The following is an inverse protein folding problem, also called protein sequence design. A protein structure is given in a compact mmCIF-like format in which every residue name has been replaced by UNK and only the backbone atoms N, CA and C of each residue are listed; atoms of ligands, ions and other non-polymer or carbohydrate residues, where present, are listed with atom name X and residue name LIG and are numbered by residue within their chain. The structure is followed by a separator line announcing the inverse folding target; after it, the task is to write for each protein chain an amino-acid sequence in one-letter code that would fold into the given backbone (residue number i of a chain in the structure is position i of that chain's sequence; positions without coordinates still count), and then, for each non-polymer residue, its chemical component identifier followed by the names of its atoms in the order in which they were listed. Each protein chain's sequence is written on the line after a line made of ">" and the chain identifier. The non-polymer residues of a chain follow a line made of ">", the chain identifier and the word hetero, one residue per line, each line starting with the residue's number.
data_IF_761500272444
#
_entry.id   IF_761500272444
#
_cell.length_a   1.000
_cell.length_b   1.000
_cell.length_c   1.000
_cell.angle_alpha   90.00
_cell.angle_beta   90.00
_cell.angle_gamma   90.00
#
_symmetry.space_group_name_H-M   'P 1'
#
loop_
_entity.id
_entity.type
_entity.pdbx_description
1 polymer ?
#
# COMPACT_ATOMS: atom_id res chain seq x y z
N UNK A 1 15.62 -8.45 14.90
CA UNK A 1 14.30 -8.46 13.92
C UNK A 1 13.39 -6.60 13.73
N UNK A 2 13.28 -7.04 12.36
CA UNK A 2 12.49 -5.24 11.84
C UNK A 2 11.37 -4.53 12.73
N UNK A 3 10.37 -5.84 12.88
CA UNK A 3 9.38 -5.71 13.89
C UNK A 3 9.08 -6.54 15.04
N UNK A 4 8.28 -5.91 15.89
CA UNK A 4 7.89 -6.49 17.24
C UNK A 4 7.37 -8.74 16.60
N UNK A 5 6.13 -8.47 16.00
CA UNK A 5 5.84 -9.64 15.78
C UNK A 5 6.67 -10.31 15.07
N UNK A 6 7.88 -9.93 14.04
CA UNK A 6 8.83 -10.97 13.75
C UNK A 6 9.56 -11.62 15.43
N UNK A 7 9.88 -10.96 15.86
CA UNK A 7 10.74 -11.03 17.05
C UNK A 7 9.72 -11.99 18.05
N UNK A 8 8.85 -12.12 17.99
CA UNK A 8 8.11 -12.83 18.39
C UNK A 8 7.65 -14.12 17.95
N UNK A 9 7.55 -14.39 16.77
CA UNK A 9 7.32 -15.80 16.21
C UNK A 9 8.71 -16.36 16.32
N UNK A 10 10.18 -15.45 16.06
CA UNK A 10 10.94 -16.31 16.17
C UNK A 10 10.98 -16.72 17.71
N UNK A 11 10.89 -16.12 18.28
CA UNK A 11 11.05 -16.86 20.05
C UNK A 11 10.34 -17.82 19.87
N UNK A 12 8.96 -17.85 19.58
CA UNK A 12 8.22 -18.81 19.28
C UNK A 12 8.69 -19.91 18.62
N UNK A 13 8.92 -19.89 17.32
CA UNK A 13 9.46 -20.99 16.57
C UNK A 13 10.85 -21.25 16.55
N UNK A 14 11.95 -20.64 17.26
CA UNK A 14 13.31 -21.36 17.16
C UNK A 14 13.51 -21.50 18.37
N UNK A 15 12.54 -20.83 19.67
CA UNK A 15 12.66 -21.35 20.89
C UNK A 15 13.75 -20.56 21.83
N UNK A 16 14.10 -19.35 21.00
CA UNK A 16 15.68 -18.43 21.75
C UNK A 16 14.85 -17.49 22.38
N UNK A 17 15.72 -17.70 23.56
CA UNK A 17 15.56 -16.56 24.50
C UNK A 17 15.01 -15.08 24.49
N UNK A 18 14.16 -14.10 24.71
CA UNK A 18 13.28 -13.19 24.15
C UNK A 18 14.35 -11.86 24.12
N UNK A 19 15.02 -12.09 25.46
CA UNK A 19 16.26 -11.12 25.78
C UNK A 19 17.52 -10.96 24.67
N UNK A 20 17.42 -12.17 23.80
CA UNK A 20 18.35 -12.28 22.49
C UNK A 20 18.23 -11.62 21.35
N UNK A 21 16.97 -11.39 21.34
CA UNK A 21 15.99 -11.19 19.90
C UNK A 21 16.09 -9.23 20.25
N UNK A 22 16.94 -8.24 19.58
CA UNK A 22 16.38 -7.65 20.00
C UNK A 22 15.46 -6.64 18.24
N UNK A 23 14.59 -5.94 18.92
CA UNK A 23 13.80 -5.34 17.25
C UNK A 23 14.64 -4.31 16.83
N UNK A 24 14.51 -3.80 15.61
CA UNK A 24 15.72 -2.21 15.28
C UNK A 24 14.89 -2.29 14.01
N UNK A 25 14.18 -1.02 14.19
CA UNK A 25 13.40 -0.44 12.82
C UNK A 25 14.12 0.02 11.90
N UNK A 26 14.52 -0.12 10.37
CA UNK A 26 15.06 0.20 9.71
C UNK A 26 15.29 1.93 9.65
N UNK A 27 15.80 2.89 9.55
CA UNK A 27 16.15 4.15 9.40
C UNK A 27 14.94 4.65 7.75
N UNK A 28 14.02 5.12 8.15
CA UNK A 28 13.43 5.62 7.07
C UNK A 28 14.11 7.08 6.68
N UNK A 29 15.06 6.50 5.52
CA UNK A 29 15.07 8.21 4.78
C UNK A 29 14.18 9.38 4.56
N UNK A 30 13.87 9.93 5.60
CA UNK A 30 13.03 11.50 5.15
C UNK A 30 13.52 12.05 4.40
N UNK A 31 12.81 12.01 3.07
CA UNK A 31 13.12 13.36 2.25
C UNK A 31 12.22 14.37 2.43
N UNK A 32 12.50 15.81 2.17
CA UNK A 32 12.29 16.80 2.35
C UNK A 32 11.06 16.86 1.12
N UNK A 33 9.67 16.96 1.58
CA UNK A 33 8.65 17.34 0.81
C UNK A 33 7.67 17.91 1.69
N UNK A 34 6.58 18.58 0.79
CA UNK A 34 5.60 18.68 1.48
C UNK A 34 4.42 18.14 2.50
N UNK A 35 3.76 18.68 3.19
CA UNK A 35 3.11 17.83 4.10
C UNK A 35 1.90 16.96 3.04
N UNK A 36 1.43 15.78 3.36
CA UNK A 36 0.36 15.43 2.79
C UNK A 36 -0.65 16.40 2.65
N UNK A 37 -1.29 16.31 1.23
CA UNK A 37 -2.51 17.65 0.80
C UNK A 37 -2.85 16.54 -0.39
N UNK A 38 -4.50 16.22 -0.09
CA UNK A 38 -5.31 15.63 -1.11
C UNK A 38 -5.83 16.99 -2.32
N UNK A 39 -5.66 16.41 -3.50
CA UNK A 39 -6.03 17.54 -4.21
C UNK A 39 -7.80 17.65 -4.40
N UNK A 40 -8.38 18.70 -4.09
CA UNK A 40 -9.62 18.86 -4.01
C UNK A 40 -10.56 18.10 -4.90
N UNK A 41 -10.31 17.76 -6.18
CA UNK A 41 -11.25 17.08 -6.99
C UNK A 41 -11.06 16.10 -7.35
N UNK A 42 -9.57 15.02 -6.76
CA UNK A 42 -9.26 13.93 -7.92
C UNK A 42 -8.31 13.21 -6.50
N UNK A 43 -8.62 12.18 -6.66
CA UNK A 43 -8.68 11.24 -5.31
C UNK A 43 -7.63 10.03 -5.93
N UNK A 44 -6.22 10.19 -5.53
CA UNK A 44 -4.76 9.58 -6.16
C UNK A 44 -5.04 8.35 -5.32
N UNK A 45 -5.42 6.94 -5.47
CA UNK A 45 -4.79 6.15 -4.98
C UNK A 45 -3.52 5.41 -5.17
N UNK A 46 -2.34 5.62 -4.26
CA UNK A 46 -0.83 5.13 -4.88
C UNK A 46 -0.44 3.05 -3.78
N UNK A 47 0.38 2.79 -4.94
CA UNK A 47 0.51 1.46 -4.74
C UNK A 47 2.25 1.47 -4.92
N UNK A 48 3.14 1.36 -4.37
CA UNK A 48 3.99 1.41 -4.77
C UNK A 48 4.73 -0.43 -4.49
N UNK A 49 4.43 -0.85 -5.58
CA UNK A 49 4.98 -2.95 -4.69
C UNK A 49 5.58 -3.13 -6.36
N UNK A 50 6.53 -3.98 -6.23
CA UNK A 50 7.18 -5.00 -7.34
C UNK A 50 6.25 -5.89 -7.61
N UNK A 51 6.34 -7.30 -8.37
CA UNK A 51 5.69 -7.75 -9.33
C UNK A 51 5.13 -9.05 -7.93
N UNK A 52 5.73 -9.43 -7.06
CA UNK A 52 5.26 -10.40 -6.45
C UNK A 52 3.53 -10.65 -6.64
N UNK A 53 3.31 -12.09 -6.41
CA UNK A 53 1.89 -12.41 -5.92
C UNK A 53 1.42 -11.98 -4.64
N UNK A 54 1.81 -12.25 -3.44
CA UNK A 54 1.63 -11.42 -2.32
C UNK A 54 2.14 -10.37 -1.99
N UNK A 55 1.96 -9.32 -3.06
CA UNK A 55 1.85 -7.96 -2.71
C UNK A 55 -0.16 -7.22 -3.38
N UNK A 56 -0.22 -8.49 -3.75
CA UNK A 56 -1.99 -8.93 -3.60
C UNK A 56 -2.54 -8.19 -4.64
N UNK A 57 -2.22 -7.40 -5.68
CA UNK A 57 -2.53 -6.42 -6.74
C UNK A 57 -3.86 -6.70 -7.13
N UNK A 58 -4.57 -8.25 -7.17
CA UNK A 58 -5.95 -8.96 -7.80
C UNK A 58 -6.52 -8.23 -6.39
N UNK A 59 -6.70 -8.20 -5.46
CA UNK A 59 -7.68 -7.39 -4.40
C UNK A 59 -7.98 -5.93 -5.11
N UNK A 60 -6.37 -4.84 -5.60
CA UNK A 60 -6.52 -3.95 -5.36
C UNK A 60 -7.31 -3.70 -6.88
N UNK A 61 -6.96 -4.42 -7.65
CA UNK A 61 -7.54 -4.56 -9.30
C UNK A 61 -9.30 -4.75 -8.85
N UNK A 62 -9.44 -5.29 -7.89
CA UNK A 62 -11.01 -5.64 -7.97
C UNK A 62 -11.74 -4.40 -7.09
N UNK A 63 -10.95 -3.49 -6.19
CA UNK A 63 -11.66 -2.52 -5.80
C UNK A 63 -11.73 -1.36 -6.28
N UNK A 64 -10.89 -1.44 -7.35
CA UNK A 64 -10.74 -0.38 -8.67
C UNK A 64 -11.77 -0.94 -9.14
N UNK A 65 -12.36 -1.73 -9.59
CA UNK A 65 -13.60 -2.20 -10.53
C UNK A 65 -14.59 -1.88 -9.56
N UNK A 66 -14.42 -2.06 -8.44
CA UNK A 66 -16.08 -1.96 -7.67
C UNK A 66 -16.01 -0.46 -7.20
N UNK A 67 -15.29 0.80 -7.47
CA UNK A 67 -15.30 1.92 -7.04
C UNK A 67 -15.92 2.44 -8.01
N UNK A 68 -15.57 2.19 -9.69
CA UNK A 68 -16.11 2.30 -10.55
C UNK A 68 -17.89 2.05 -10.81
N UNK A 69 -17.83 0.90 -10.37
CA UNK A 69 -19.17 0.27 -10.67
C UNK A 69 -20.23 0.93 -9.37
N UNK A 70 -19.64 1.67 -8.11
CA UNK A 70 -20.47 2.77 -7.45
C UNK A 70 -20.28 4.24 -7.92
N UNK A 71 -20.35 4.26 -9.24
CA UNK A 71 -20.17 6.08 -9.91
C UNK A 71 -19.37 6.50 -9.39
N UNK A 72 -18.02 6.46 -8.69
CA UNK A 72 -17.16 7.15 -8.77
C UNK A 72 -16.32 7.30 -9.82
N UNK A 73 -15.90 8.39 -10.12
CA UNK A 73 -15.26 8.91 -11.71
C UNK A 73 -14.11 9.95 -11.74
N UNK A 74 -13.99 10.74 -10.45
CA UNK A 74 -12.82 11.71 -10.14
C UNK A 74 -11.71 11.16 -9.40
N UNK A 75 -11.21 9.83 -9.79
CA UNK A 75 -9.83 8.79 -8.88
C UNK A 75 -9.14 8.57 -10.22
N UNK A 76 -7.56 8.66 -9.49
CA UNK A 76 -6.59 7.33 -10.32
C UNK A 76 -6.10 6.57 -9.58
N UNK A 77 -5.48 5.11 -9.71
CA UNK A 77 -4.70 4.55 -9.13
C UNK A 77 -2.98 4.49 -9.80
N UNK A 78 -2.00 4.69 -8.93
CA UNK A 78 -0.82 4.77 -9.79
C UNK A 78 -0.02 3.38 -8.90
N UNK A 79 0.47 2.75 -9.77
CA UNK A 79 1.23 1.24 -9.50
C UNK A 79 2.72 1.61 -10.27
N UNK A 80 3.59 0.99 -9.38
CA UNK A 80 5.16 1.20 -9.68
C UNK A 80 5.25 0.32 -10.22
N UNK A 81 4.90 -0.07 -11.85
CA UNK A 81 4.59 -1.49 -12.58
C UNK A 81 4.85 -0.77 -13.86
N UNK A 82 6.11 -2.04 -14.95
CA UNK A 82 5.50 -1.45 -16.30
C UNK A 82 4.34 -1.85 -16.64
N UNK A 83 3.68 -3.00 -16.17
CA UNK A 83 2.74 -4.08 -16.65
C UNK A 83 3.03 -5.28 -17.22
N UNK A 84 4.41 -5.25 -17.68
CA UNK A 84 5.00 -6.67 -18.24
C UNK A 84 6.15 -7.44 -17.49
N UNK A 85 6.28 -7.27 -16.20
CA UNK A 85 7.16 -7.99 -15.27
C UNK A 85 6.50 -9.42 -15.23
N UNK A 86 5.74 -9.41 -15.57
CA UNK A 86 5.59 -11.02 -15.75
C UNK A 86 4.12 -11.26 -15.99
N UNK A 87 3.62 -12.53 -16.71
CA UNK A 87 2.28 -13.27 -16.61
C UNK A 87 1.10 -12.75 -16.29
N UNK A 88 1.22 -12.95 -14.67
CA UNK A 88 0.37 -12.22 -14.28
C UNK A 88 0.25 -10.93 -13.85
N UNK A 89 1.67 -9.76 -14.12
CA UNK A 89 0.83 -8.44 -14.46
C UNK A 89 0.46 -8.37 -15.68
N UNK A 90 0.70 -8.76 -16.86
CA UNK A 90 0.42 -8.76 -17.80
C UNK A 90 -0.83 -8.32 -18.03
N UNK A 91 -1.25 -9.86 -17.46
CA UNK A 91 -2.94 -10.08 -17.44
C UNK A 91 -3.74 -9.13 -16.40
N UNK A 92 -3.36 -8.67 -15.30
CA UNK A 92 -3.66 -7.50 -14.91
C UNK A 92 -4.13 -6.12 -15.24
N UNK A 93 -3.13 -5.87 -15.95
CA UNK A 93 -2.95 -4.36 -16.94
C UNK A 93 -3.88 -4.57 -18.14
N UNK A 94 -3.88 -5.71 -18.78
CA UNK A 94 -5.22 -5.95 -19.80
C UNK A 94 -6.49 -6.04 -19.05
N UNK A 95 -6.50 -6.52 -18.05
CA UNK A 95 -8.07 -6.28 -17.43
C UNK A 95 -8.21 -5.14 -17.39
N UNK A 96 -7.18 -4.40 -16.45
CA UNK A 96 -7.48 -3.08 -16.33
C UNK A 96 -8.31 -2.57 -17.47
N UNK A 97 -7.23 -2.21 -18.79
CA UNK A 97 -7.49 -1.79 -19.87
C UNK A 97 -9.10 -2.19 -20.27
N UNK A 98 -9.30 -3.65 -20.20
CA UNK A 98 -10.82 -4.09 -20.86
C UNK A 98 -11.62 -3.37 -19.94
N UNK A 99 -11.64 -3.33 -18.90
CA UNK A 99 -12.54 -2.33 -18.08
C UNK A 99 -12.63 -1.01 -18.25
N UNK A 100 -11.47 -0.58 -18.52
CA UNK A 100 -11.53 0.45 -18.57
C UNK A 100 -10.95 1.72 -17.54
N UNK A 101 -10.28 0.59 -16.52
CA UNK A 101 -10.15 1.60 -15.56
C UNK A 101 -8.68 2.01 -14.99
N UNK A 102 -9.24 3.29 -14.53
CA UNK A 102 -8.00 4.52 -14.65
C UNK A 102 -6.84 3.89 -13.65
N UNK A 103 -6.12 3.01 -13.76
CA UNK A 103 -4.64 2.47 -13.06
C UNK A 103 -3.69 2.75 -14.62
N UNK A 104 -2.75 3.39 -13.76
CA UNK A 104 -1.42 4.00 -14.44
C UNK A 104 -0.49 3.38 -13.76
N UNK A 105 0.10 2.48 -14.77
CA UNK A 105 1.77 1.92 -14.95
C UNK A 105 2.57 2.67 -15.07
N UNK A 106 3.70 2.78 -14.36
CA UNK A 106 4.23 4.31 -14.14
C UNK A 106 5.77 3.65 -14.24
N UNK A 107 6.00 2.17 -14.19
CA UNK A 107 7.50 2.13 -13.71
C UNK A 107 8.19 2.11 -12.48
N UNK A 108 8.97 1.63 -12.03
CA UNK A 108 10.10 2.20 -10.97
C UNK A 108 10.59 4.07 -10.88
N UNK A 109 10.41 4.61 -10.02
CA UNK A 109 9.92 5.86 -9.52
C UNK A 109 11.08 5.81 -8.65
N UNK A 110 12.32 7.34 -9.39
CA UNK A 110 13.28 7.53 -8.16
C UNK A 110 12.84 8.14 -6.65
N UNK A 111 13.24 7.98 -5.70
CA UNK A 111 13.21 8.12 -4.31
C UNK A 111 12.17 9.53 -4.31
N UNK A 112 12.88 10.81 -4.77
CA UNK A 112 12.30 12.06 -4.59
C UNK A 112 10.79 11.84 -5.11
N UNK A 113 10.46 11.12 -6.81
CA UNK A 113 8.94 11.19 -7.17
C UNK A 113 8.17 10.49 -6.24
N UNK A 114 8.93 9.38 -5.57
CA UNK A 114 7.92 8.55 -4.80
C UNK A 114 7.69 9.24 -3.61
N UNK A 115 8.30 10.07 -2.54
CA UNK A 115 7.62 11.02 -1.97
C UNK A 115 6.79 12.26 -2.17
N UNK A 116 7.16 12.45 -3.69
CA UNK A 116 5.67 13.30 -4.24
C UNK A 116 4.91 12.71 -4.22
N UNK A 117 4.81 11.72 -4.98
CA UNK A 117 3.75 11.21 -5.03
C UNK A 117 2.84 10.34 -3.54
N UNK A 118 3.55 9.87 -2.33
CA UNK A 118 2.98 10.17 -0.83
C UNK A 118 2.45 10.98 -0.72
N UNK A 119 3.21 12.11 -1.14
CA UNK A 119 2.47 13.85 -0.37
C UNK A 119 1.07 14.19 -1.16
N UNK A 120 0.74 13.61 -2.07
CA UNK A 120 -0.67 14.51 -2.58
C UNK A 120 -0.98 12.52 -2.58
N UNK A 121 -1.13 11.53 -2.46
CA UNK A 121 -2.11 10.53 -2.35
C UNK A 121 -2.47 9.61 -0.93
N UNK A 122 -3.10 8.58 -1.24
CA UNK A 122 -3.89 7.65 -0.05
C UNK A 122 -2.92 6.44 -0.73
N UNK A 123 -2.24 5.92 0.33
CA UNK A 123 -1.66 4.80 -0.05
C UNK A 123 -2.53 3.57 0.18
N UNK A 124 -2.11 2.74 -0.65
CA UNK A 124 -3.19 1.36 -0.66
C UNK A 124 -2.15 0.05 -0.63
N UNK A 125 -2.03 -0.57 0.54
CA UNK A 125 -1.30 -1.44 1.04
C UNK A 125 -1.56 -2.68 1.00
N UNK A 126 -2.32 -3.45 0.34
CA UNK A 126 -3.05 -5.04 -0.03
C UNK A 126 -1.77 -5.98 0.66
N UNK A 127 -0.93 -5.80 0.32
CA UNK A 127 -0.15 -6.69 0.84
C UNK A 127 -0.02 -7.66 1.87
N UNK A 128 0.00 -8.84 1.82
CA UNK A 128 -0.43 -9.95 3.42
C UNK A 128 0.98 -10.42 3.40
N UNK A 129 1.89 -10.53 3.01
CA UNK A 129 3.18 -10.96 3.07
C UNK A 129 4.89 -10.14 3.01
N UNK A 130 4.70 -9.20 4.39
CA UNK A 130 6.11 -8.13 4.28
C UNK A 130 6.81 -8.51 5.74
N UNK A 131 8.11 -8.22 6.03
CA UNK A 131 8.96 -8.24 6.96
C UNK A 131 8.66 -6.67 7.66
N UNK A 132 8.44 -5.74 7.22
CA UNK A 132 8.07 -4.44 8.13
C UNK A 132 6.82 -3.32 6.78
N UNK A 133 7.21 -3.68 5.50
CA UNK A 133 5.97 -2.62 4.97
C UNK A 133 6.67 -1.68 4.91
N UNK A 134 8.00 -1.31 4.08
CA UNK A 134 8.66 0.09 4.26
C UNK A 134 7.77 1.56 3.77
N UNK A 135 7.04 0.98 2.62
CA UNK A 135 5.77 1.86 2.24
C UNK A 135 5.02 2.57 2.99
N UNK A 136 5.03 1.44 4.19
CA UNK A 136 3.74 2.33 5.40
C UNK A 136 4.23 3.36 6.24
N UNK A 137 5.81 3.22 6.65
CA UNK A 137 6.61 4.21 7.18
C UNK A 137 6.65 5.56 6.29
N UNK A 138 7.01 5.08 5.31
CA UNK A 138 7.49 6.20 4.33
C UNK A 138 5.81 7.17 3.76
N UNK A 139 4.82 6.72 3.67
CA UNK A 139 3.73 7.40 3.79
C UNK A 139 3.18 7.77 5.01
N UNK A 140 2.88 7.17 6.27
CA UNK A 140 3.33 8.20 7.80
C UNK A 140 4.16 9.01 7.87
N UNK A 141 5.42 9.07 6.93
CA UNK A 141 6.31 9.83 7.32
C UNK A 141 6.51 11.59 6.48
N UNK A 142 5.15 11.66 5.63
CA UNK A 142 4.80 12.64 4.75
C UNK A 142 3.24 12.94 5.48
N UNK A 143 2.54 12.25 6.53
CA UNK A 143 1.38 12.47 6.91
C UNK A 143 0.30 11.97 5.77
N UNK A 144 0.42 11.26 4.96
CA UNK A 144 -0.09 10.27 3.81
C UNK A 144 -1.61 9.10 4.46
N UNK A 145 -2.71 9.49 4.00
CA UNK A 145 -3.96 8.17 4.66
C UNK A 145 -2.99 6.97 4.10
N UNK A 146 -3.61 5.77 4.88
CA UNK A 146 -3.13 4.46 4.69
C UNK A 146 -4.08 3.67 4.77
N UNK A 147 -4.55 3.12 3.40
CA UNK A 147 -5.67 1.45 3.84
C UNK A 147 -4.71 0.58 3.23
N UNK A 148 -4.45 -0.27 4.70
CA UNK A 148 -3.65 -1.48 4.28
C UNK A 148 -4.22 -2.61 4.51
N UNK A 149 -3.32 -3.54 4.43
CA UNK A 149 -4.15 -5.13 4.30
C UNK A 149 -4.27 -5.33 6.35
N UNK A 150 -5.26 -6.42 6.59
CA UNK A 150 -4.93 -6.28 7.87
C UNK A 150 -3.96 -7.77 8.78
N UNK A 151 -2.82 -7.39 8.79
CA UNK A 151 -1.50 -8.23 9.16
C UNK A 151 -0.74 -7.21 9.82
N UNK A 152 -0.09 -8.92 10.94
CA UNK A 152 0.51 -8.35 11.78
C UNK A 152 1.53 -7.64 11.59
N UNK A 153 2.17 -7.19 10.98
CA UNK A 153 3.46 -6.39 10.47
C UNK A 153 2.92 -5.28 9.54
N UNK A 154 1.67 -4.72 9.38
CA UNK A 154 1.14 -3.40 9.02
C UNK A 154 0.79 -2.61 10.31
N UNK A 155 0.31 -3.39 11.25
CA UNK A 155 -0.19 -2.79 12.56
C UNK A 155 0.75 -2.49 13.06
N UNK A 156 2.18 -3.47 13.34
CA UNK A 156 3.40 -3.05 13.85
C UNK A 156 4.13 -1.96 13.23
N UNK A 157 3.99 -2.33 11.55
CA UNK A 157 4.83 -0.67 11.22
C UNK A 157 4.29 0.47 11.27
N UNK A 158 2.70 0.69 11.14
CA UNK A 158 1.50 2.12 11.31
C UNK A 158 1.64 2.41 12.44
N UNK A 159 1.67 1.33 13.76
CA UNK A 159 1.90 1.84 15.26
C UNK A 159 0.30 2.16 15.64
N UNK A 160 0.20 3.41 15.99
CA UNK A 160 -0.56 4.54 16.49
C UNK A 160 -0.95 5.24 15.18
N UNK A 161 -0.38 5.58 14.19
CA UNK A 161 -0.84 6.68 13.24
C UNK A 161 -2.20 6.33 12.61
N UNK A 162 -3.05 8.12 13.04
CA UNK A 162 -4.42 7.73 13.37
C UNK A 162 -4.85 7.81 12.05
N UNK A 163 -3.71 8.22 10.80
CA UNK A 163 -4.55 7.93 9.23
C UNK A 163 -4.24 6.93 8.62
N UNK A 164 -4.58 5.42 9.16
CA UNK A 164 -4.06 4.31 9.32
C UNK A 164 -5.30 3.70 9.41
N UNK A 165 -6.00 2.77 8.51
CA UNK A 165 -7.26 2.02 8.38
C UNK A 165 -6.85 0.40 7.95
N UNK A 166 -7.10 -0.37 8.37
CA UNK A 166 -6.95 -1.43 7.95
C UNK A 166 -8.28 -1.93 7.22
N UNK A 167 -8.05 -2.86 6.09
CA UNK A 167 -8.90 -3.76 5.92
C UNK A 167 -8.86 -5.61 5.84
N UNK A 168 -9.98 -6.43 5.72
CA UNK A 168 -9.57 -8.10 5.82
C UNK A 168 -8.87 -7.71 4.66
N UNK A 169 -7.84 -9.02 4.79
CA UNK A 169 -7.02 -9.01 3.31
C UNK A 169 -7.50 -9.37 2.28
N UNK A 170 -7.66 -9.96 1.90
CA UNK A 170 -8.89 -10.59 0.35
C UNK A 170 -10.23 -9.57 -0.07
N UNK A 171 -10.88 -8.75 0.73
CA UNK A 171 -11.43 -8.44 0.96
C UNK A 171 -11.53 -6.43 0.22
N UNK A 172 -12.06 -6.96 -0.98
CA UNK A 172 -11.63 -6.39 -2.27
C UNK A 172 -13.21 -5.22 -1.78
N UNK A 173 -14.52 -5.47 -1.09
CA UNK A 173 -14.92 -5.13 -1.32
C UNK A 173 -14.80 -3.67 -0.06
N UNK A 174 -14.60 -4.30 0.98
CA UNK A 174 -14.04 -3.23 1.98
C UNK A 174 -13.38 -2.23 1.90
N UNK A 175 -12.36 -2.71 1.15
CA UNK A 175 -11.00 -1.67 0.71
C UNK A 175 -12.14 -0.14 -0.43
N UNK A 176 -12.60 -1.10 -1.35
CA UNK A 176 -13.69 -0.26 -2.27
C UNK A 176 -14.47 0.59 -1.81
N UNK A 177 -15.04 0.06 -0.16
CA UNK A 177 -15.59 0.99 0.55
C UNK A 177 -14.96 2.42 1.34
N UNK A 178 -13.89 1.78 1.69
CA UNK A 178 -12.94 2.83 2.03
C UNK A 178 -12.02 3.90 1.36
N UNK A 179 -12.12 3.30 -0.22
CA UNK A 179 -11.76 4.07 -1.15
C UNK A 179 -12.71 4.79 -1.72
N UNK A 180 -13.97 5.02 -1.44
CA UNK A 180 -14.97 5.38 -1.95
C UNK A 180 -14.94 7.25 -1.04
N UNK A 181 -14.33 6.74 0.16
CA UNK A 181 -14.47 7.95 0.89
C UNK A 181 -13.79 9.35 0.59
N UNK A 182 -13.06 9.10 0.06
CA UNK A 182 -11.60 10.16 -0.75
C UNK A 182 -12.21 10.47 -1.86
N UNK A 183 -13.10 9.61 -2.88
CA UNK A 183 -13.85 10.31 -3.82
C UNK A 183 -15.10 11.26 -3.62
N UNK A 184 -15.13 12.28 -4.33
CA UNK A 184 -16.22 13.12 -4.13
C UNK A 184 -17.59 13.12 -5.01
#
# INVERSE_FOLDING_TARGET
>A
MQTNWMKEEIVRQCKIPAERVQVKFPPVEMLKTDPWQMEEEHAVFFFPAGPPAYKNHRTFLKACELLKKRGCTDWEAVWTLNGDENDGIRALKKEAEEKTLPIRFVGMMSREDLFAQYARSVLVFPSYIETIGLPLLEARSVGAPILAADCLYARDGVGDYEKAEFFETFNAKKLSEMMERFCR
#
